data_IF_685353295439
#
_entry.id   IF_685353295439
#
_cell.length_a   1.000
_cell.length_b   1.000
_cell.length_c   1.000
_cell.angle_alpha   90.00
_cell.angle_beta   90.00
_cell.angle_gamma   90.00
#
_symmetry.space_group_name_H-M   'P 1'
#
loop_
_entity.id
_entity.type
_entity.pdbx_description
1 polymer ?
#
# COMPACT_ATOMS: atom_id res chain seq x y z
N UNK A 1 2.45 8.17 9.93
CA UNK A 1 1.91 7.59 10.27
C UNK A 1 1.45 6.73 8.83
N UNK A 2 1.54 5.69 8.27
CA UNK A 2 0.81 4.91 7.38
C UNK A 2 -0.18 3.61 7.68
N UNK A 3 -1.31 3.95 7.29
CA UNK A 3 -2.51 2.73 8.05
C UNK A 3 -2.70 1.97 6.93
N UNK A 4 -2.23 0.87 7.18
CA UNK A 4 -2.85 -0.76 6.06
C UNK A 4 -4.35 -0.73 5.91
N UNK A 5 -5.25 -0.98 5.36
CA UNK A 5 -6.75 -1.46 5.42
C UNK A 5 -6.81 -2.36 4.24
N UNK A 6 -7.50 -3.55 4.57
CA UNK A 6 -7.89 -4.61 3.86
C UNK A 6 -9.33 -4.24 3.30
N UNK A 7 -9.50 -3.51 2.53
CA UNK A 7 -10.68 -3.04 1.96
C UNK A 7 -11.98 -3.99 1.58
N UNK A 8 -11.34 -5.52 1.78
CA UNK A 8 -12.47 -6.62 1.62
C UNK A 8 -12.79 -6.85 3.14
N UNK A 9 -12.46 -6.44 3.99
CA UNK A 9 -12.42 -7.05 5.51
C UNK A 9 -12.75 -6.25 6.74
N UNK A 10 -12.47 -4.65 6.31
CA UNK A 10 -12.21 -3.73 7.04
C UNK A 10 -11.31 -3.92 8.28
N UNK A 11 -10.56 -5.08 8.42
CA UNK A 11 -9.12 -5.06 8.95
C UNK A 11 -8.03 -4.37 8.63
N UNK A 12 -7.33 -3.73 9.42
CA UNK A 12 -5.94 -3.51 9.46
C UNK A 12 -5.07 -4.14 9.85
N UNK A 13 -4.43 -4.92 8.98
CA UNK A 13 -3.62 -6.05 8.81
C UNK A 13 -2.36 -5.06 9.59
N UNK A 14 -1.61 -3.76 9.80
CA UNK A 14 -0.82 -3.10 10.04
C UNK A 14 -0.80 -1.73 10.27
N UNK A 15 -0.23 -1.23 11.11
CA UNK A 15 0.30 0.79 10.76
C UNK A 15 1.98 0.63 11.09
N UNK A 16 1.90 0.87 9.86
CA UNK A 16 3.44 1.55 9.55
C UNK A 16 3.86 2.85 9.88
N UNK A 17 4.95 2.61 11.07
CA UNK A 17 5.41 4.33 11.59
C UNK A 17 5.86 4.83 10.65
N UNK A 18 5.78 6.07 10.97
CA UNK A 18 6.17 7.09 9.32
C UNK A 18 5.64 7.04 8.07
N UNK A 19 5.16 8.12 7.84
CA UNK A 19 4.79 8.59 6.58
C UNK A 19 5.70 8.69 5.22
N UNK A 20 6.49 7.86 5.12
CA UNK A 20 7.94 7.48 3.53
C UNK A 20 8.13 5.96 3.00
N UNK A 21 7.87 6.40 1.94
CA UNK A 21 8.63 5.19 0.68
C UNK A 21 9.18 4.13 1.72
N UNK A 22 10.18 4.17 2.26
CA UNK A 22 10.99 3.69 2.46
C UNK A 22 10.37 2.72 3.82
N UNK A 23 9.46 3.05 4.30
CA UNK A 23 8.65 2.27 5.49
C UNK A 23 7.73 1.32 5.19
N UNK A 24 7.01 2.06 3.97
CA UNK A 24 6.13 0.96 3.26
C UNK A 24 6.63 0.30 2.45
N UNK A 25 7.50 0.49 2.02
CA UNK A 25 8.27 -0.33 1.32
C UNK A 25 9.14 -1.51 1.66
N UNK A 26 9.58 -1.56 3.03
CA UNK A 26 9.85 -2.43 4.53
C UNK A 26 8.58 -3.19 4.52
N UNK A 27 7.56 -2.60 5.20
CA UNK A 27 6.34 -3.26 4.89
C UNK A 27 5.73 -4.19 4.23
N UNK A 28 5.71 -3.34 2.84
CA UNK A 28 5.32 -4.43 1.37
C UNK A 28 6.67 -6.00 1.40
N UNK A 29 7.60 -5.22 1.67
CA UNK A 29 8.83 -6.43 1.35
C UNK A 29 8.40 -7.19 2.26
N UNK A 30 8.36 -7.54 3.85
CA UNK A 30 8.09 -7.94 4.86
C UNK A 30 6.92 -8.95 4.59
N UNK A 31 5.89 -8.95 3.68
CA UNK A 31 5.28 -10.23 3.63
C UNK A 31 5.48 -10.76 2.38
N UNK A 32 4.45 -12.41 2.88
CA UNK A 32 5.05 -13.64 2.13
C UNK A 32 4.69 -13.02 0.78
N UNK A 33 5.49 -13.60 -0.39
CA UNK A 33 5.20 -13.44 -1.62
C UNK A 33 3.97 -14.14 -2.35
N UNK A 34 3.33 -15.15 -1.41
CA UNK A 34 1.77 -15.39 -1.68
C UNK A 34 0.87 -13.99 -1.57
N UNK A 35 0.72 -13.69 -0.47
CA UNK A 35 0.31 -12.36 -0.02
C UNK A 35 0.84 -11.13 -1.09
N UNK A 36 1.91 -10.95 -1.37
CA UNK A 36 1.71 -10.34 -1.96
C UNK A 36 0.77 -10.35 -3.40
N UNK A 37 1.29 -11.64 -3.98
CA UNK A 37 0.49 -11.68 -5.28
C UNK A 37 -1.05 -11.52 -5.25
N UNK A 38 -1.38 -11.78 -3.60
CA UNK A 38 -2.85 -11.49 -3.83
C UNK A 38 -3.49 -10.49 -3.70
N UNK A 39 -2.52 -9.33 -3.60
CA UNK A 39 -3.18 -7.80 -4.09
C UNK A 39 -3.27 -7.33 -5.23
N UNK A 40 -4.44 -7.12 -5.24
CA UNK A 40 -4.82 -6.87 -6.47
C UNK A 40 -5.08 -5.19 -6.74
N UNK A 41 -5.58 -4.88 -5.88
CA UNK A 41 -5.57 -3.08 -6.01
C UNK A 41 -5.02 -2.45 -4.92
N UNK A 42 -4.14 -1.08 -4.91
CA UNK A 42 -3.54 -0.50 -4.23
C UNK A 42 -4.31 1.12 -4.13
N UNK A 43 -4.67 1.44 -3.07
CA UNK A 43 -5.40 3.07 -3.10
C UNK A 43 -4.66 3.48 -3.02
N UNK A 44 -3.62 5.02 -2.75
CA UNK A 44 -2.76 5.87 -2.18
C UNK A 44 -3.73 7.30 -2.26
N UNK A 45 -3.16 8.15 -1.38
CA UNK A 45 -3.43 9.69 -1.28
C UNK A 45 -3.37 10.46 -2.61
N UNK A 46 -2.30 9.49 -3.24
CA UNK A 46 -1.59 10.44 -4.49
C UNK A 46 -0.11 10.42 -4.18
N UNK A 47 0.30 9.92 -3.30
CA UNK A 47 2.04 10.25 -3.03
C UNK A 47 2.94 9.68 -4.26
N UNK A 48 3.61 10.49 -4.52
CA UNK A 48 4.25 9.89 -6.14
C UNK A 48 5.27 8.99 -5.26
N UNK A 49 5.96 9.00 -4.03
CA UNK A 49 6.28 8.34 -3.26
C UNK A 49 5.94 6.81 -3.06
N UNK A 50 4.90 6.61 -2.95
CA UNK A 50 3.88 5.53 -2.29
C UNK A 50 3.48 5.13 -3.53
N UNK A 51 2.99 5.35 -4.60
CA UNK A 51 3.22 5.03 -5.73
C UNK A 51 4.07 3.65 -6.30
N UNK A 52 5.26 4.41 -6.09
CA UNK A 52 6.84 4.31 -6.70
C UNK A 52 6.99 2.81 -5.48
N UNK A 53 6.90 2.66 -4.16
CA UNK A 53 7.02 1.71 -3.55
C UNK A 53 6.09 0.93 -4.30
N UNK A 54 4.35 0.73 -4.50
CA UNK A 54 3.48 -0.02 -4.44
C UNK A 54 3.90 -0.65 -5.77
N UNK A 55 4.49 0.04 -7.10
CA UNK A 55 4.57 -0.56 -8.35
C UNK A 55 5.54 -1.25 -8.16
N UNK A 56 6.76 -1.16 -7.27
CA UNK A 56 8.27 -1.58 -7.34
C UNK A 56 7.57 -3.40 -6.34
N UNK A 57 6.57 -3.28 -5.56
CA UNK A 57 6.51 -4.18 -4.38
C UNK A 57 5.41 -5.16 -4.80
N UNK A 58 4.50 -4.62 -5.46
CA UNK A 58 3.27 -4.98 -5.51
C UNK A 58 3.13 -5.27 -7.38
N UNK A 59 3.88 -5.64 -8.28
CA UNK A 59 3.59 -5.48 -9.67
C UNK A 59 2.95 -5.99 -10.63
N UNK A 60 1.72 -6.38 -10.13
CA UNK A 60 0.75 -6.99 -10.46
C UNK A 60 -0.22 -6.38 -9.94
N UNK A 61 -0.49 -5.51 -9.09
CA UNK A 61 -1.13 -5.10 -8.46
C UNK A 61 -1.94 -3.26 -9.56
N UNK A 62 -3.11 -3.02 -9.60
CA UNK A 62 -3.62 -2.31 -10.34
C UNK A 62 -3.79 -1.06 -9.27
N UNK A 63 -2.79 0.30 -9.53
CA UNK A 63 -2.27 1.07 -8.40
C UNK A 63 -4.00 2.38 -8.49
N UNK A 64 -4.73 2.97 -7.75
CA UNK A 64 -5.44 3.87 -8.09
C UNK A 64 -5.32 5.00 -7.03
N UNK A 65 -5.86 6.53 -7.50
CA UNK A 65 -5.67 7.58 -6.52
C UNK A 65 -6.82 7.18 -5.72
N UNK A 66 -6.79 7.51 -4.45
CA UNK A 66 -7.80 8.14 -3.67
C UNK A 66 -8.03 9.12 -3.95
N UNK A 67 -9.50 9.25 -4.93
CA UNK A 67 -10.47 10.86 -4.66
C UNK A 67 -10.32 12.05 -3.77
N UNK A 68 -10.74 11.08 -2.89
CA UNK A 68 -10.91 11.63 -1.21
C UNK A 68 -10.10 12.01 -0.47
N UNK A 69 -8.78 11.85 -0.97
CA UNK A 69 -7.68 12.43 0.02
C UNK A 69 -7.13 13.74 -0.97
N UNK A 70 -7.84 14.45 -1.89
CA UNK A 70 -7.50 15.23 -2.42
C UNK A 70 -8.62 16.69 -2.43
N UNK A 71 -9.43 16.50 -1.79
CA UNK A 71 -10.16 17.50 -0.78
C UNK A 71 -9.60 18.81 0.16
#
# INVERSE_FOLDING_TARGET
>A
MTIIVNRNTGKVPSIVQHRSSAALNGFLMSQPHSWRRGVKVVVTDGSAAYKTSADASLPQARHVLDRFSLS
#
